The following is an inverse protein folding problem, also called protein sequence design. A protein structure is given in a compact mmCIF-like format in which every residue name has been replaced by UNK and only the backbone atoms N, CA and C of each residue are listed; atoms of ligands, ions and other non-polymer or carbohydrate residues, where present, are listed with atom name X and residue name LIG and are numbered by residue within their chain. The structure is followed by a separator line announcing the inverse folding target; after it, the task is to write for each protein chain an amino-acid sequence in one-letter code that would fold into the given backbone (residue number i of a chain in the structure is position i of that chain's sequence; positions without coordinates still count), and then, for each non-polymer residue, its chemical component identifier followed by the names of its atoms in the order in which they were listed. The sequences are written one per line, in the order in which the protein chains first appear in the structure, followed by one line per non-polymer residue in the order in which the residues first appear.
data_IF_706429695490
#
_entry.id   IF_706429695490
#
_cell.length_a   1.000
_cell.length_b   1.000
_cell.length_c   1.000
_cell.angle_alpha   90.00
_cell.angle_beta   90.00
_cell.angle_gamma   90.00
#
_symmetry.space_group_name_H-M   'P 1'
#
loop_
_entity.id
_entity.type
_entity.pdbx_description
1 polymer ?
#
# COMPACT_ATOMS: atom_id res chain seq x y z
N UNK A 1 0.60 -6.19 -10.06
CA UNK A 1 -1.28 -6.46 -9.98
C UNK A 1 -1.73 -7.38 -9.11
N UNK A 2 -1.73 -8.79 -9.22
CA UNK A 2 -2.14 -9.05 -8.08
C UNK A 2 -2.00 -9.20 -6.31
N UNK A 3 -0.56 -8.76 -6.43
CA UNK A 3 0.16 -8.58 -5.55
C UNK A 3 -0.74 -7.14 -4.81
N UNK A 4 -0.48 -6.02 -6.10
CA UNK A 4 -1.17 -4.87 -5.92
C UNK A 4 -2.56 -4.46 -4.87
N UNK A 5 -2.96 -5.65 -5.23
CA UNK A 5 -4.85 -5.80 -5.13
C UNK A 5 -4.46 -6.34 -3.86
N UNK A 6 -3.89 -7.12 -3.34
CA UNK A 6 -4.04 -7.00 -1.93
C UNK A 6 -3.62 -6.51 -0.72
N UNK A 7 -4.18 -4.66 -0.89
CA UNK A 7 -3.31 -3.72 -0.39
C UNK A 7 -4.56 -4.13 1.13
N UNK A 8 -5.74 -4.18 1.25
CA UNK A 8 -6.33 -4.41 2.14
C UNK A 8 -5.68 -5.32 3.70
N UNK A 9 -5.13 -6.17 2.80
CA UNK A 9 -4.31 -7.36 3.86
C UNK A 9 -2.94 -6.56 4.64
N UNK A 10 -2.48 -5.65 3.65
CA UNK A 10 -1.02 -4.73 3.66
C UNK A 10 -1.58 -3.68 4.79
N UNK A 11 -2.40 -2.99 4.62
CA UNK A 11 -2.94 -1.84 5.65
C UNK A 11 -3.58 -2.50 6.59
N UNK A 12 -4.32 -4.06 6.99
CA UNK A 12 -4.26 -4.55 8.29
C UNK A 12 -2.73 -5.04 8.95
N UNK A 13 -2.19 -5.19 8.16
CA UNK A 13 -0.73 -5.73 8.75
C UNK A 13 -0.06 -4.53 9.50
N UNK A 14 -0.47 -3.11 9.05
CA UNK A 14 0.60 -2.20 9.22
C UNK A 14 -0.69 -1.60 10.56
N UNK A 15 -2.34 -1.86 11.08
CA UNK A 15 -2.84 -1.62 12.02
C UNK A 15 -2.63 -3.07 12.88
N UNK A 16 -1.88 -3.79 12.74
CA UNK A 16 -1.94 -4.88 13.81
C UNK A 16 -0.86 -4.20 14.82
N UNK A 17 0.00 -3.43 14.30
CA UNK A 17 1.51 -3.26 14.38
C UNK A 17 1.65 -2.44 15.82
N UNK A 18 1.98 -2.43 17.28
CA UNK A 18 1.99 -1.73 18.25
C UNK A 18 2.51 -0.61 18.06
N UNK A 19 2.24 0.51 18.55
CA UNK A 19 2.93 2.39 18.06
C UNK A 19 2.38 2.69 16.99
N UNK A 20 1.87 2.13 15.95
CA UNK A 20 1.64 2.76 14.30
C UNK A 20 0.30 2.29 14.30
N UNK A 21 -0.56 1.54 14.94
CA UNK A 21 -1.66 1.31 14.42
C UNK A 21 -2.75 2.54 14.29
N UNK A 22 -3.97 2.02 13.78
CA UNK A 22 -4.87 3.53 14.14
C UNK A 22 -6.03 3.07 14.77
N UNK A 23 -6.21 3.24 15.87
CA UNK A 23 -7.56 2.33 16.86
C UNK A 23 -8.31 3.27 16.47
N UNK A 24 -9.26 3.93 15.40
CA UNK A 24 -9.99 4.20 15.21
C UNK A 24 -10.90 4.10 13.33
N UNK A 25 -9.49 3.72 12.96
CA UNK A 25 -9.87 4.13 11.33
C UNK A 25 -9.61 5.36 10.59
N UNK A 26 -9.52 6.70 12.08
CA UNK A 26 -9.12 8.13 11.49
C UNK A 26 -8.65 8.78 12.96
N UNK A 27 -7.96 7.98 13.35
CA UNK A 27 -6.73 9.05 14.13
C UNK A 27 -5.99 9.73 13.68
N UNK A 28 -5.98 10.60 14.30
CA UNK A 28 -5.10 12.03 14.10
C UNK A 28 -3.56 11.53 14.29
N UNK A 29 -2.68 10.37 15.12
CA UNK A 29 -1.62 10.29 14.93
C UNK A 29 -0.92 10.20 13.59
N UNK A 30 0.41 10.56 13.67
CA UNK A 30 1.20 11.05 12.39
C UNK A 30 0.97 9.61 11.75
N UNK A 31 1.44 8.61 12.56
CA UNK A 31 1.41 6.90 11.99
C UNK A 31 -0.34 7.28 11.27
N UNK A 32 -1.02 7.38 11.36
CA UNK A 32 -2.28 6.77 11.00
C UNK A 32 -2.53 7.86 9.73
N UNK A 33 -2.17 8.89 9.92
CA UNK A 33 -2.38 9.35 8.73
C UNK A 33 -1.14 9.55 7.50
N UNK A 34 -0.13 8.90 8.13
CA UNK A 34 0.80 8.46 7.16
C UNK A 34 0.14 7.01 6.35
N UNK A 35 -0.43 6.54 7.09
CA UNK A 35 -0.78 4.58 6.63
C UNK A 35 -2.24 5.09 5.77
N UNK A 36 -3.25 5.70 6.09
CA UNK A 36 -3.97 6.24 5.02
C UNK A 36 -3.66 7.11 3.68
N UNK A 37 -2.85 7.83 4.40
CA UNK A 37 -2.09 8.84 2.82
C UNK A 37 -1.77 7.79 1.84
N UNK A 38 -0.40 6.55 2.65
CA UNK A 38 0.01 5.70 1.66
C UNK A 38 -1.09 4.55 1.11
N UNK A 39 -1.71 4.13 2.33
CA UNK A 39 -3.15 3.50 0.88
C UNK A 39 -3.47 3.80 0.15
N UNK A 40 -3.75 5.03 0.01
CA UNK A 40 -4.61 5.73 -1.01
C UNK A 40 -3.71 5.71 -2.26
N UNK A 41 -2.17 6.05 -1.88
CA UNK A 41 -1.38 5.66 -3.05
C UNK A 41 -0.90 4.86 -3.48
N UNK A 42 -0.77 4.04 -2.75
CA UNK A 42 -0.46 2.08 -3.45
C UNK A 42 -1.54 1.70 -4.31
N UNK A 43 -3.27 2.62 -3.80
CA UNK A 43 -4.50 1.45 -4.52
C UNK A 43 -4.49 2.38 -6.16
N UNK A 44 -3.45 3.13 -6.42
CA UNK A 44 -3.86 3.83 -7.64
C UNK A 44 -2.70 2.86 -8.22
N UNK A 45 -1.75 2.24 -7.76
CA UNK A 45 -1.19 0.99 -8.46
C UNK A 45 -1.61 0.04 -8.92
N UNK A 46 -2.72 -0.50 -8.27
CA UNK A 46 -3.40 -1.54 -7.94
C UNK A 46 -4.57 -1.49 -9.81
N UNK A 47 -4.65 -0.21 -9.48
CA UNK A 47 -6.03 0.15 -10.42
C UNK A 47 -5.25 0.30 -11.82
N UNK A 48 -4.23 1.36 -12.06
CA UNK A 48 -3.48 1.37 -13.67
C UNK A 48 -3.55 -0.15 -14.14
N UNK A 49 -2.63 -0.70 -12.97
CA UNK A 49 -2.33 -2.12 -13.97
C UNK A 49 -3.55 -3.25 -13.79
N UNK A 50 -4.44 -2.83 -13.17
CA UNK A 50 -6.01 -3.98 -13.65
C UNK A 50 -6.46 -3.28 -14.97
N UNK A 51 -6.42 -1.82 -15.34
CA UNK A 51 -7.20 -1.66 -16.26
C UNK A 51 -6.05 -1.27 -17.70
N UNK A 52 -4.72 -1.46 -17.43
CA UNK A 52 -4.08 -1.72 -18.28
C UNK A 52 -3.76 -3.44 -18.89
N UNK A 53 -3.87 -4.41 -18.13
CA UNK A 53 -3.96 -5.85 -18.19
C UNK A 53 -5.39 -5.75 -19.05
N UNK A 54 -6.27 -5.45 -18.28
CA UNK A 54 -7.40 -5.41 -18.75
C UNK A 54 -8.05 -5.34 -20.11
N UNK A 55 -7.20 -3.97 -21.14
CA UNK A 55 -7.24 -3.41 -22.05
C UNK A 55 -6.30 -3.81 -22.89
N UNK A 56 -5.17 -4.13 -22.39
CA UNK A 56 -4.21 -5.25 -23.48
C UNK A 56 -4.74 -6.44 -24.00
N UNK A 57 -6.14 -7.13 -23.22
CA UNK A 57 -6.13 -8.14 -23.59
C UNK A 57 -5.39 -9.45 -23.97
N UNK A 58 -4.37 -9.88 -23.55
CA UNK A 58 -3.23 -10.91 -23.24
C UNK A 58 -3.53 -11.96 -22.38
N UNK A 59 -4.23 -11.49 -21.27
CA UNK A 59 -4.55 -12.33 -19.64
C UNK A 59 -5.87 -12.30 -19.61
N UNK A 60 -6.49 -13.62 -19.11
CA UNK A 60 -7.55 -14.22 -18.62
C UNK A 60 -8.05 -13.55 -17.21
N UNK A 61 -8.87 -12.25 -17.21
CA UNK A 61 -9.07 -11.50 -15.75
C UNK A 61 -9.97 -12.45 -14.62
N UNK A 62 -10.44 -13.12 -15.77
CA UNK A 62 -11.22 -13.65 -14.56
C UNK A 62 -10.70 -14.65 -13.72
N UNK A 63 -9.34 -15.17 -14.15
CA UNK A 63 -8.60 -15.94 -13.41
C UNK A 63 -7.95 -14.86 -12.58
N UNK A 64 -7.41 -14.10 -13.28
CA UNK A 64 -6.73 -13.39 -12.07
C UNK A 64 -7.61 -12.78 -11.14
N UNK A 65 -8.66 -11.99 -11.38
CA UNK A 65 -9.63 -11.72 -10.40
C UNK A 65 -10.15 -12.90 -9.15
N UNK A 66 -10.36 -14.15 -9.71
CA UNK A 66 -10.36 -15.49 -8.71
C UNK A 66 -8.97 -15.63 -8.06
N UNK A 67 -8.06 -15.23 -8.06
CA UNK A 67 -6.82 -15.45 -7.80
C UNK A 67 -6.64 -14.13 -6.63
N UNK A 68 -7.27 -12.74 -6.94
CA UNK A 68 -7.03 -11.68 -6.08
C UNK A 68 -8.00 -12.10 -4.57
N UNK A 69 -9.30 -12.29 -4.64
CA UNK A 69 -10.49 -12.98 -3.83
C UNK A 69 -9.70 -14.13 -3.19
N UNK A 70 -9.10 -15.13 -3.69
CA UNK A 70 -8.49 -16.32 -2.66
C UNK A 70 -7.51 -15.65 -1.81
N UNK A 71 -6.37 -14.95 -2.83
CA UNK A 71 -5.66 -14.22 -2.05
C UNK A 71 -5.63 -13.21 -0.79
N UNK A 72 -6.63 -12.22 -0.74
CA UNK A 72 -7.55 -11.35 0.09
C UNK A 72 -7.62 -12.40 1.30
N UNK A 73 -8.82 -13.42 0.67
CA UNK A 73 -9.10 -14.24 1.63
C UNK A 73 -8.52 -15.24 2.85
N UNK A 74 -7.29 -15.33 1.65
CA UNK A 74 -6.25 -16.82 2.97
C UNK A 74 -5.09 -15.66 3.68
N UNK A 75 -5.27 -13.98 3.67
CA UNK A 75 -4.74 -13.32 4.40
C UNK A 75 -2.67 -13.37 3.68
N UNK A 76 -2.18 -12.98 4.73
CA UNK A 76 -0.40 -12.88 4.63
C UNK A 76 -0.20 -13.13 6.05
N UNK A 77 0.85 -14.29 6.22
CA UNK A 77 1.62 -14.20 7.48
C UNK A 77 2.60 -13.24 7.06
N UNK A 78 2.77 -12.37 8.57
CA UNK A 78 4.12 -11.57 7.79
C UNK A 78 5.22 -12.10 9.73
N UNK A 79 5.82 -12.47 9.63
CA UNK A 79 6.83 -12.66 10.30
C UNK A 79 6.57 -11.27 11.53
N UNK A 80 6.64 -11.12 12.89
CA UNK A 80 6.54 -9.92 13.18
C UNK A 80 8.37 -9.40 13.26
N UNK A 81 9.44 -9.82 13.43
CA UNK A 81 10.46 -9.47 12.79
C UNK A 81 11.04 -8.83 11.67
N UNK A 82 10.28 -9.11 10.48
CA UNK A 82 10.41 -8.83 9.61
C UNK A 82 9.60 -7.86 9.24
N UNK A 83 8.48 -7.54 9.93
CA UNK A 83 7.78 -5.85 9.86
C UNK A 83 8.04 -5.27 10.37
N UNK A 84 8.63 -5.40 11.74
CA UNK A 84 9.38 -4.41 12.40
C UNK A 84 10.81 -3.40 11.76
N UNK A 85 11.36 -4.02 10.60
CA UNK A 85 12.11 -3.61 9.74
C UNK A 85 11.78 -3.30 8.17
N UNK A 86 10.75 -3.64 7.90
CA UNK A 86 9.80 -2.89 6.68
C UNK A 86 9.09 -2.22 6.61
N UNK A 87 8.81 -1.53 8.25
CA UNK A 87 7.90 -0.27 8.17
C UNK A 87 9.25 1.27 7.92
N UNK A 88 9.88 1.19 8.75
CA UNK A 88 11.27 2.04 8.69
C UNK A 88 11.60 2.30 7.26
N UNK A 89 12.03 1.04 6.58
CA UNK A 89 12.54 0.61 4.87
C UNK A 89 11.07 1.08 3.71
N UNK A 90 9.83 1.03 4.03
CA UNK A 90 8.49 1.42 3.40
C UNK A 90 8.20 2.99 3.77
N UNK A 91 8.81 3.62 4.91
CA UNK A 91 8.72 4.49 4.66
C UNK A 91 9.61 5.45 4.63
N UNK A 92 10.85 5.22 4.34
CA UNK A 92 12.29 6.07 4.11
C UNK A 92 12.18 5.81 2.55
N UNK A 93 11.43 5.07 1.80
CA UNK A 93 11.22 4.70 0.60
C UNK A 93 10.19 5.75 -0.02
N UNK A 94 9.41 5.34 0.85
CA UNK A 94 7.84 6.31 0.56
C UNK A 94 7.90 7.93 0.81
N UNK A 95 9.56 8.30 1.69
CA UNK A 95 9.67 9.97 1.37
C UNK A 95 10.53 10.22 0.69
N UNK A 96 11.88 8.95 0.53
CA UNK A 96 12.35 9.08 -1.14
C UNK A 96 11.96 9.92 -2.28
N UNK A 97 11.03 8.48 -2.21
CA UNK A 97 10.14 9.52 -3.33
C UNK A 97 9.14 10.16 -3.63
N UNK A 98 8.63 10.65 -2.49
CA UNK A 98 7.65 11.92 -2.30
C UNK A 98 8.92 13.33 -2.51
N UNK A 99 10.47 12.80 -2.19
CA UNK A 99 11.39 13.92 -2.37
C UNK A 99 11.88 14.05 -3.78
N UNK A 100 12.17 13.13 -4.59
CA UNK A 100 12.42 13.15 -5.76
C UNK A 100 11.03 13.44 -6.50
N UNK A 101 10.28 13.32 -6.38
CA UNK A 101 8.84 13.77 -7.19
C UNK A 101 8.47 15.01 -6.47
N UNK A 102 8.75 16.03 -5.49
CA UNK A 102 9.10 16.88 -5.11
C UNK A 102 9.76 17.87 -5.87
N UNK A 103 10.99 17.26 -5.99
CA UNK A 103 12.44 18.09 -7.04
C UNK A 103 11.82 18.01 -8.07
N UNK A 104 11.25 16.62 -8.84
CA UNK A 104 11.14 16.81 -10.25
C UNK A 104 10.10 18.02 -10.43
N UNK A 105 8.80 18.26 -9.85
CA UNK A 105 7.96 18.92 -10.10
C UNK A 105 8.02 20.76 -9.65
N UNK A 106 9.46 20.74 -9.10
CA UNK A 106 9.27 21.97 -8.42
C UNK A 106 8.85 22.39 -7.32
N UNK A 107 7.79 21.64 -6.55
CA UNK A 107 6.94 22.05 -5.45
C UNK A 107 7.93 21.63 -4.37
N UNK A 108 7.94 22.56 -3.09
CA UNK A 108 7.87 22.23 -1.86
C UNK A 108 7.28 21.22 -1.55
N UNK A 109 8.07 20.27 -0.35
CA UNK A 109 7.81 19.20 0.12
C UNK A 109 6.69 19.27 1.25
N UNK A 110 5.91 19.33 1.44
CA UNK A 110 4.86 19.42 2.18
C UNK A 110 4.82 17.55 3.20
N UNK A 111 5.68 17.91 3.98
CA UNK A 111 6.15 16.96 5.13
C UNK A 111 4.61 17.23 6.02
N UNK A 112 3.90 16.44 5.97
CA UNK A 112 2.94 15.85 6.73
C UNK A 112 3.08 16.07 8.40
#
# INVERSE_FOLDING_TARGET
MITEEALPTYQTMLNTLDGVRDETGASLTSWAIWTRAWTAEENRHGDLLNKYLYLSGRVDMKQIEKTIQYLIGSGMVCDYMYCLFLIPFVFTISLFHRYLSSYMSGKTLLCW
#
